data_IF_346239665938
#
_entry.id   IF_346239665938
#
_cell.length_a   1.000
_cell.length_b   1.000
_cell.length_c   1.000
_cell.angle_alpha   90.00
_cell.angle_beta   90.00
_cell.angle_gamma   90.00
#
_symmetry.space_group_name_H-M   'P 1'
#
loop_
_entity.id
_entity.type
_entity.pdbx_description
1 polymer ?
#
# COMPACT_ATOMS: atom_id res chain seq x y z
N UNK A 1 -17.57 -28.61 -11.29
CA UNK A 1 -16.67 -29.44 -12.19
C UNK A 1 -15.37 -28.47 -11.12
N UNK A 2 -14.80 -29.99 -9.99
CA UNK A 2 -14.12 -29.21 -9.52
C UNK A 2 -12.36 -28.97 -10.17
N UNK A 3 -12.44 -27.72 -9.79
CA UNK A 3 -11.41 -26.57 -10.10
C UNK A 3 -10.00 -26.86 -9.09
N UNK A 4 -9.92 -27.85 -9.11
CA UNK A 4 -8.71 -28.26 -7.61
C UNK A 4 -7.69 -27.16 -7.36
N UNK A 5 -8.51 -26.24 -5.72
CA UNK A 5 -7.61 -25.29 -5.15
C UNK A 5 -6.11 -25.88 -4.70
N UNK A 6 -5.16 -26.33 -6.01
CA UNK A 6 -4.21 -26.90 -5.29
C UNK A 6 -2.91 -25.65 -4.80
N UNK A 7 -2.51 -25.63 -3.64
CA UNK A 7 -1.47 -24.67 -3.61
C UNK A 7 -0.23 -24.42 -5.09
N UNK A 8 -0.42 -23.64 -5.17
CA UNK A 8 0.98 -23.37 -6.12
C UNK A 8 2.13 -21.82 -5.28
N UNK A 9 2.68 -22.02 -5.86
CA UNK A 9 4.02 -20.79 -5.47
C UNK A 9 4.14 -19.78 -6.28
N UNK A 10 4.48 -19.07 -6.55
CA UNK A 10 5.28 -17.36 -7.49
C UNK A 10 6.80 -17.53 -6.83
N UNK A 11 7.66 -17.81 -7.28
CA UNK A 11 8.78 -17.08 -7.23
C UNK A 11 9.61 -15.84 -7.76
N UNK A 12 9.75 -14.90 -6.57
CA UNK A 12 10.56 -13.27 -7.28
C UNK A 12 11.86 -13.29 -6.91
N UNK A 13 12.67 -13.48 -7.29
CA UNK A 13 14.41 -12.96 -6.64
C UNK A 13 14.07 -14.09 -4.83
N UNK A 14 13.82 -13.58 -4.09
CA UNK A 14 13.97 -14.17 -2.78
C UNK A 14 12.16 -14.24 -2.14
N UNK A 15 11.93 -13.51 -2.62
CA UNK A 15 10.13 -13.69 -2.40
C UNK A 15 9.46 -15.09 -2.84
N UNK A 16 8.83 -15.66 -2.00
CA UNK A 16 8.06 -16.80 -2.32
C UNK A 16 6.53 -16.74 -1.70
N UNK A 17 5.29 -16.19 -2.61
CA UNK A 17 3.95 -16.52 -2.15
C UNK A 17 3.37 -17.51 -3.06
N UNK A 18 2.22 -18.16 -1.34
CA UNK A 18 1.78 -19.39 -2.00
C UNK A 18 0.11 -18.79 -2.22
N UNK A 19 -0.36 -19.67 -3.26
CA UNK A 19 -1.22 -18.92 -3.98
C UNK A 19 -2.06 -20.02 -4.23
N UNK A 20 -3.92 -19.96 -4.85
CA UNK A 20 -4.98 -21.04 -4.82
C UNK A 20 -5.35 -20.23 -5.97
N UNK A 21 -6.08 -20.73 -6.91
CA UNK A 21 -6.78 -20.76 -7.82
C UNK A 21 -8.33 -21.65 -8.02
N UNK A 22 -9.64 -21.42 -7.76
CA UNK A 22 -11.02 -22.03 -8.20
C UNK A 22 -11.17 -21.44 -9.03
N UNK A 23 -12.11 -22.03 -9.62
CA UNK A 23 -13.01 -21.77 -10.99
C UNK A 23 -12.25 -21.18 -11.86
N UNK A 24 -13.11 -21.00 -13.53
CA UNK A 24 -12.09 -20.61 -14.85
C UNK A 24 -13.26 -19.72 -15.20
N UNK A 25 -13.40 -19.09 -14.65
CA UNK A 25 -14.58 -17.96 -15.54
C UNK A 25 -13.19 -17.02 -16.14
N UNK A 26 -13.94 -16.00 -17.16
CA UNK A 26 -13.07 -14.99 -17.48
C UNK A 26 -12.62 -13.76 -16.44
N UNK A 27 -13.45 -13.10 -15.33
CA UNK A 27 -13.44 -12.05 -14.64
C UNK A 27 -12.72 -12.41 -13.75
N UNK A 28 -11.81 -12.08 -12.73
CA UNK A 28 -10.59 -12.20 -11.61
C UNK A 28 -11.67 -11.66 -10.45
N UNK A 29 -11.39 -12.57 -9.12
CA UNK A 29 -11.07 -12.08 -8.20
C UNK A 29 -10.53 -12.39 -7.38
N UNK A 30 -9.70 -11.51 -6.96
CA UNK A 30 -8.53 -11.59 -6.06
C UNK A 30 -8.65 -11.19 -4.67
N UNK A 31 -8.72 -12.52 -3.94
CA UNK A 31 -9.16 -12.09 -2.14
C UNK A 31 -7.74 -11.65 -1.83
N UNK A 32 -7.33 -10.43 -1.00
CA UNK A 32 -6.80 -9.80 -0.34
C UNK A 32 -7.12 -10.05 0.83
N UNK A 33 -5.68 -11.18 1.82
CA UNK A 33 -6.67 -11.66 3.07
C UNK A 33 -6.17 -10.33 4.23
N UNK A 34 -6.35 -10.33 5.61
CA UNK A 34 -6.09 -9.77 6.51
C UNK A 34 -4.45 -9.71 6.73
N UNK A 35 -3.86 -9.31 7.87
CA UNK A 35 -2.88 -9.34 8.43
C UNK A 35 -2.54 -11.30 9.05
N UNK A 36 -3.59 -11.86 8.53
CA UNK A 36 -3.55 -13.17 9.33
C UNK A 36 -4.50 -13.89 8.40
N UNK A 37 -3.05 -14.87 7.57
CA UNK A 37 -3.32 -15.88 6.25
C UNK A 37 -3.01 -17.29 6.37
N UNK A 38 -3.38 -18.58 5.69
CA UNK A 38 -3.11 -19.43 5.74
C UNK A 38 -3.70 -20.47 4.70
N UNK A 39 -3.12 -20.04 3.24
CA UNK A 39 -4.16 -21.00 2.69
C UNK A 39 -4.56 -22.51 2.54
N UNK A 40 -4.12 -22.95 2.77
CA UNK A 40 -4.36 -24.80 3.56
C UNK A 40 -5.60 -25.08 4.46
N UNK A 41 -4.70 -24.17 5.48
CA UNK A 41 -5.62 -24.22 7.13
C UNK A 41 -7.40 -23.53 7.32
N UNK A 42 -7.23 -22.46 5.94
CA UNK A 42 -8.50 -21.56 5.79
C UNK A 42 -9.56 -22.37 5.31
N UNK A 43 -9.06 -23.34 4.68
CA UNK A 43 -10.24 -24.59 4.51
C UNK A 43 -10.75 -25.41 5.38
N UNK A 44 -10.23 -25.56 6.59
CA UNK A 44 -10.38 -26.40 8.03
C UNK A 44 -11.38 -25.35 8.92
N UNK A 45 -11.18 -24.17 8.29
CA UNK A 45 -12.58 -23.52 8.83
C UNK A 45 -13.67 -23.73 8.66
N UNK A 46 -14.96 -23.34 9.30
CA UNK A 46 -16.32 -23.40 8.70
C UNK A 46 -16.60 -22.43 7.58
N UNK A 47 -17.60 -23.34 6.60
CA UNK A 47 -17.76 -22.25 5.50
C UNK A 47 -16.81 -21.58 4.68
N UNK A 48 -15.58 -21.76 5.23
CA UNK A 48 -14.08 -20.76 4.09
C UNK A 48 -14.60 -21.60 2.60
N UNK A 49 -14.53 -23.00 2.73
CA UNK A 49 -14.75 -23.77 1.68
C UNK A 49 -15.74 -23.71 0.90
N UNK A 50 -17.19 -23.57 1.34
CA UNK A 50 -18.21 -23.29 0.79
C UNK A 50 -18.28 -22.05 0.33
N UNK A 51 -17.38 -20.64 0.94
CA UNK A 51 -17.97 -19.41 0.66
C UNK A 51 -16.51 -19.29 -1.03
N UNK A 52 -15.73 -19.54 -0.91
CA UNK A 52 -14.52 -19.59 -2.25
C UNK A 52 -15.34 -20.54 -3.49
N UNK A 53 -16.09 -21.49 -2.95
CA UNK A 53 -16.55 -22.57 -4.55
C UNK A 53 -17.80 -22.02 -4.86
N UNK A 54 -18.60 -21.20 -3.90
CA UNK A 54 -19.48 -20.62 -4.25
C UNK A 54 -19.27 -19.39 -5.45
N UNK A 55 -17.92 -18.45 -4.61
CA UNK A 55 -17.50 -17.17 -5.70
C UNK A 55 -16.70 -17.86 -6.82
N UNK A 56 -16.11 -19.35 -7.22
CA UNK A 56 -15.99 -20.03 -8.36
C UNK A 56 -16.60 -20.18 -9.02
N UNK A 57 -17.80 -20.25 -8.63
CA UNK A 57 -19.10 -19.88 -10.04
C UNK A 57 -19.19 -19.18 -11.09
N UNK A 58 -18.69 -17.86 -10.68
CA UNK A 58 -18.92 -16.41 -11.00
C UNK A 58 -17.45 -16.10 -11.67
N UNK A 59 -16.43 -16.33 -11.03
CA UNK A 59 -14.92 -15.76 -10.79
C UNK A 59 -13.76 -17.41 -11.37
N UNK A 60 -12.94 -16.76 -12.08
CA UNK A 60 -11.42 -17.04 -11.48
C UNK A 60 -11.37 -16.32 -10.02
N UNK A 61 -11.31 -16.92 -8.98
CA UNK A 61 -11.09 -16.83 -7.34
C UNK A 61 -9.80 -16.95 -7.31
N UNK A 62 -8.87 -15.92 -7.06
CA UNK A 62 -7.11 -16.29 -6.81
C UNK A 62 -7.47 -16.08 -4.66
N UNK A 63 -7.23 -16.92 -4.15
CA UNK A 63 -6.52 -16.32 -2.54
C UNK A 63 -4.62 -16.60 -3.00
N UNK A 64 -4.44 -15.67 -1.91
CA UNK A 64 -2.76 -16.38 -1.76
C UNK A 64 -2.24 -15.81 0.23
N UNK A 65 -1.33 -16.35 0.35
CA UNK A 65 -0.74 -16.32 1.91
C UNK A 65 -0.06 -14.54 1.72
N UNK A 66 -0.43 -13.67 2.16
CA UNK A 66 0.60 -12.64 2.76
C UNK A 66 1.89 -13.49 2.54
N UNK A 67 3.31 -11.89 2.52
CA UNK A 67 4.08 -12.62 2.53
C UNK A 67 4.87 -13.01 3.81
N UNK A 68 5.83 -13.83 4.72
CA UNK A 68 5.66 -14.06 5.68
C UNK A 68 4.79 -14.23 6.66
N UNK A 69 3.43 -14.45 5.74
CA UNK A 69 2.20 -15.95 6.34
C UNK A 69 2.24 -16.81 5.79
N UNK A 70 1.51 -17.75 6.93
CA UNK A 70 1.35 -19.13 6.26
C UNK A 70 2.68 -20.23 5.49
N UNK A 71 1.79 -20.20 3.89
CA UNK A 71 2.25 -20.90 3.38
C UNK A 71 3.67 -20.67 2.59
N UNK A 72 3.34 -19.11 2.18
CA UNK A 72 4.28 -18.10 1.68
C UNK A 72 5.83 -18.07 2.24
N UNK A 73 6.59 -17.92 1.79
CA UNK A 73 8.39 -17.34 2.01
C UNK A 73 7.99 -16.48 3.51
N UNK A 74 8.78 -17.25 4.45
CA UNK A 74 9.71 -16.53 5.33
C UNK A 74 10.32 -14.91 5.22
N UNK A 75 9.90 -13.66 5.70
CA UNK A 75 10.65 -12.81 6.11
C UNK A 75 11.84 -12.71 6.70
N UNK A 76 12.64 -11.73 7.04
CA UNK A 76 13.31 -11.64 8.10
C UNK A 76 13.12 -10.49 8.87
N UNK A 77 12.41 -9.48 8.12
CA UNK A 77 11.78 -8.20 8.51
C UNK A 77 10.43 -7.78 8.09
N UNK A 78 9.53 -7.32 8.87
CA UNK A 78 8.08 -6.82 8.12
C UNK A 78 8.04 -6.00 6.84
N UNK A 79 7.43 -6.53 6.18
CA UNK A 79 7.63 -5.90 4.78
C UNK A 79 6.94 -4.12 4.84
N UNK A 80 7.30 -3.77 4.15
CA UNK A 80 7.12 -2.25 3.98
C UNK A 80 5.74 -2.12 2.78
N UNK A 81 5.02 -1.05 2.70
CA UNK A 81 3.59 -1.04 2.26
C UNK A 81 3.93 -1.17 0.81
N UNK A 82 4.72 -0.55 0.34
CA UNK A 82 5.28 -1.13 -0.96
C UNK A 82 5.64 -2.70 -1.76
N UNK A 83 6.07 -3.38 -1.08
CA UNK A 83 6.53 -4.18 -0.94
C UNK A 83 5.45 -5.36 -0.97
N UNK A 84 3.60 -5.23 0.18
CA UNK A 84 2.86 -5.58 0.30
C UNK A 84 2.11 -5.25 -0.93
N UNK A 85 1.59 -3.71 -1.87
CA UNK A 85 1.10 -3.92 -3.43
C UNK A 85 1.85 -4.69 -4.23
N UNK A 86 3.39 -4.45 -4.13
CA UNK A 86 4.17 -5.77 -4.98
C UNK A 86 3.37 -6.71 -5.06
N UNK A 87 3.69 -7.41 -4.04
CA UNK A 87 2.60 -9.09 -3.94
C UNK A 87 1.46 -9.10 -4.55
N UNK A 88 0.73 -7.93 -4.35
CA UNK A 88 -1.06 -8.15 -5.43
C UNK A 88 -0.65 -7.94 -6.86
N UNK A 89 0.53 -7.35 -7.51
CA UNK A 89 0.70 -7.15 -8.49
C UNK A 89 1.25 -8.02 -9.28
N UNK A 90 2.75 -8.88 -8.77
CA UNK A 90 2.99 -9.91 -9.25
C UNK A 90 2.20 -11.30 -9.26
N UNK A 91 0.99 -11.08 -8.32
CA UNK A 91 0.56 -12.33 -8.34
C UNK A 91 -0.34 -11.69 -9.92
N UNK A 92 -0.89 -10.44 -9.94
CA UNK A 92 -1.83 -10.42 -11.23
C UNK A 92 -0.66 -10.71 -12.48
N UNK A 93 0.42 -10.44 -12.44
CA UNK A 93 1.40 -10.48 -13.63
C UNK A 93 1.84 -12.10 -14.21
N UNK A 94 1.82 -12.59 -12.86
CA UNK A 94 2.39 -14.29 -13.21
C UNK A 94 0.98 -15.05 -13.35
N UNK A 95 -0.51 -14.58 -13.00
CA UNK A 95 -2.06 -14.81 -13.77
C UNK A 95 -2.07 -14.17 -15.13
N UNK A 96 -1.48 -13.12 -15.96
CA UNK A 96 -1.71 -12.71 -16.54
C UNK A 96 -3.25 -11.69 -16.59
N UNK A 97 -3.50 -11.58 -15.54
CA UNK A 97 -4.45 -10.54 -15.00
C UNK A 97 -4.48 -9.51 -15.14
N UNK A 98 -5.16 -8.97 -16.50
CA UNK A 98 -5.02 -7.09 -16.67
C UNK A 98 -5.58 -5.97 -15.70
N UNK A 99 -6.90 -7.08 -15.53
CA UNK A 99 -7.84 -6.35 -14.53
C UNK A 99 -8.43 -6.96 -13.68
N UNK A 100 -8.55 -6.81 -12.80
CA UNK A 100 -9.38 -7.86 -11.74
C UNK A 100 -10.38 -7.05 -10.51
N UNK A 101 -11.55 -7.74 -10.09
CA UNK A 101 -12.34 -7.26 -8.94
C UNK A 101 -10.77 -7.93 -7.70
N UNK A 102 -10.89 -7.05 -6.86
CA UNK A 102 -10.03 -6.86 -5.61
C UNK A 102 -10.99 -7.25 -4.17
N UNK A 103 -11.29 -8.13 -3.99
CA UNK A 103 -11.68 -7.67 -2.45
C UNK A 103 -10.56 -8.29 -1.36
N UNK A 104 -10.61 -6.67 -1.05
CA UNK A 104 -9.64 -7.24 0.59
C UNK A 104 -10.71 -7.25 2.01
N UNK A 105 -9.40 -7.41 2.87
CA UNK A 105 -10.39 -8.41 3.90
C UNK A 105 -9.65 -7.79 5.19
N UNK A 106 -10.11 -6.98 6.64
CA UNK A 106 -9.29 -6.52 6.98
C UNK A 106 -8.62 -5.08 6.43
N UNK A 107 -7.10 -5.40 7.24
CA UNK A 107 -6.36 -4.46 6.84
C UNK A 107 -5.92 -5.05 5.24
N UNK A 108 -6.28 -6.04 4.72
CA UNK A 108 -6.12 -6.45 3.64
C UNK A 108 -7.01 -5.26 2.40
N UNK A 109 -8.56 -4.75 3.03
CA UNK A 109 -8.93 -3.46 2.29
C UNK A 109 -8.82 -2.15 2.75
N UNK A 110 -7.64 -2.00 3.73
CA UNK A 110 -7.03 -0.70 3.74
C UNK A 110 -5.95 -0.71 2.61
N UNK A 111 -5.12 -2.14 2.38
CA UNK A 111 -4.14 -2.38 1.18
C UNK A 111 -4.65 -2.36 0.23
N UNK A 112 -5.70 -2.66 -0.22
CA UNK A 112 -6.59 -2.90 -2.02
C UNK A 112 -7.17 -1.73 -2.13
N UNK A 113 -7.54 -0.62 -1.22
CA UNK A 113 -7.81 0.81 -1.41
C UNK A 113 -6.82 2.00 -1.54
N UNK A 114 -5.68 1.66 -1.33
CA UNK A 114 -4.50 2.47 -1.69
C UNK A 114 -3.87 1.87 -3.31
N UNK A 115 -3.87 0.33 -2.99
CA UNK A 115 -3.55 -0.58 -4.59
C UNK A 115 -4.42 0.26 -5.59
N UNK A 116 -5.99 0.31 -5.31
CA UNK A 116 -7.04 0.35 -6.45
C UNK A 116 -6.67 2.14 -6.62
N UNK A 117 -6.01 3.30 -6.28
CA UNK A 117 -5.68 4.59 -6.14
C UNK A 117 -4.27 4.33 -7.23
N UNK A 118 -3.39 3.62 -6.69
CA UNK A 118 -1.92 3.73 -7.22
C UNK A 118 -2.32 2.89 -8.50
N UNK A 119 -3.29 2.03 -8.79
CA UNK A 119 -2.96 0.93 -10.08
C UNK A 119 -4.65 1.32 -10.55
N UNK A 120 -5.21 1.81 -10.55
CA UNK A 120 -6.60 2.16 -11.09
C UNK A 120 -7.09 1.35 -12.76
N UNK A 121 -5.93 1.43 -13.26
CA UNK A 121 -5.71 0.33 -14.44
C UNK A 121 -6.17 -0.97 -14.22
N UNK A 122 -5.67 -1.73 -13.15
CA UNK A 122 -5.75 -3.56 -12.70
C UNK A 122 -6.99 -3.42 -11.98
N UNK A 123 -7.59 -2.44 -11.38
CA UNK A 123 -8.90 -2.59 -10.46
C UNK A 123 -10.00 -2.43 -11.07
N UNK A 124 -10.98 -3.43 -11.59
CA UNK A 124 -12.29 -3.86 -12.27
C UNK A 124 -13.29 -2.55 -11.14
N UNK A 125 -13.20 -3.42 -10.20
CA UNK A 125 -14.03 -3.42 -8.89
C UNK A 125 -13.42 -3.58 -7.47
N UNK A 126 -13.64 -3.00 -6.29
CA UNK A 126 -13.27 -2.68 -5.07
C UNK A 126 -14.08 -3.07 -3.96
N UNK A 127 -13.89 -4.48 -3.20
CA UNK A 127 -14.55 -5.00 -2.50
C UNK A 127 -13.88 -4.69 -1.04
N UNK A 128 -14.42 -3.69 -0.14
CA UNK A 128 -13.90 -3.82 0.90
C UNK A 128 -14.87 -4.30 2.43
N UNK A 129 -14.46 -5.86 3.49
CA UNK A 129 -15.00 -6.42 4.47
C UNK A 129 -14.16 -6.14 5.17
N UNK A 130 -14.72 -5.21 6.25
CA UNK A 130 -13.77 -5.28 8.06
C UNK A 130 -13.01 -4.49 7.66
N UNK A 131 -12.68 -3.10 6.80
CA UNK A 131 -11.33 -2.94 6.46
C UNK A 131 -11.50 -1.57 7.40
N UNK A 132 -10.29 -0.70 6.96
CA UNK A 132 -10.41 0.94 7.72
C UNK A 132 -9.55 1.81 7.27
N UNK A 133 -9.68 2.87 7.24
CA UNK A 133 -8.34 3.61 6.84
C UNK A 133 -7.25 4.37 7.25
N UNK A 134 -7.50 4.37 8.86
CA UNK A 134 -6.56 4.05 9.99
C UNK A 134 -6.71 3.89 11.06
N UNK A 135 -5.67 3.64 11.71
CA UNK A 135 -6.19 3.32 12.96
C UNK A 135 -5.53 4.75 14.05
N UNK A 136 -7.02 5.03 14.97
CA UNK A 136 -7.48 6.33 15.82
C UNK A 136 -6.47 6.25 16.81
N UNK A 137 -5.91 5.58 17.47
CA UNK A 137 -5.11 5.37 18.68
C UNK A 137 -3.81 6.33 18.77
N UNK A 138 -3.52 7.25 17.39
CA UNK A 138 -1.86 7.60 17.27
C UNK A 138 -2.09 9.17 17.74
N UNK A 139 -3.66 10.01 18.26
CA UNK A 139 -4.01 11.17 18.12
C UNK A 139 -3.17 11.91 19.23
N UNK A 140 -2.89 11.43 20.54
CA UNK A 140 -2.64 11.39 21.27
C UNK A 140 -0.85 12.05 21.09
N UNK A 141 -0.27 11.67 20.14
CA UNK A 141 1.22 11.85 20.14
C UNK A 141 1.46 13.43 19.43
N UNK A 142 0.15 13.71 18.70
CA UNK A 142 0.34 15.09 17.83
C UNK A 142 0.80 16.61 19.37
N UNK A 143 0.63 15.78 20.42
CA UNK A 143 0.86 17.32 21.90
C UNK A 143 2.42 16.50 21.91
N UNK A 144 2.73 15.91 20.94
CA UNK A 144 4.14 15.53 21.54
C UNK A 144 5.26 16.00 20.73
N UNK A 145 6.53 17.13 21.10
CA UNK A 145 7.60 17.45 20.40
C UNK A 145 8.40 16.14 19.43
N UNK A 146 8.26 16.40 18.48
CA UNK A 146 9.03 15.85 17.00
C UNK A 146 10.11 15.01 17.44
N UNK A 147 11.39 15.34 18.25
CA UNK A 147 12.45 14.52 18.53
C UNK A 147 11.76 13.69 19.48
N UNK A 148 10.94 13.53 20.60
CA UNK A 148 10.29 13.06 21.32
C UNK A 148 9.02 11.77 20.65
N UNK A 149 8.68 12.37 19.75
CA UNK A 149 7.48 11.84 19.47
C UNK A 149 7.35 10.36 18.73
N UNK A 150 8.61 10.24 17.74
CA UNK A 150 8.52 8.42 17.16
C UNK A 150 8.78 7.81 18.29
N UNK A 151 9.97 7.85 19.41
CA UNK A 151 10.07 7.16 20.75
C UNK A 151 8.85 6.89 21.57
N UNK A 152 7.79 7.96 21.78
CA UNK A 152 6.74 8.10 22.30
C UNK A 152 5.90 6.89 21.88
N UNK A 153 5.33 6.72 20.50
CA UNK A 153 4.54 6.32 19.54
C UNK A 153 5.33 5.12 19.59
N UNK A 154 6.59 4.14 19.38
CA UNK A 154 7.59 3.46 19.05
C UNK A 154 7.38 2.60 20.80
N UNK A 155 7.33 3.37 22.12
CA UNK A 155 7.38 2.71 23.15
C UNK A 155 5.64 2.62 23.24
N UNK A 156 4.99 3.02 22.81
CA UNK A 156 3.18 2.60 23.38
C UNK A 156 2.78 1.89 22.46
N UNK A 157 3.03 1.87 20.97
CA UNK A 157 2.44 0.67 20.00
C UNK A 157 3.71 -0.53 20.54
N UNK A 158 4.71 -0.73 20.88
CA UNK A 158 5.14 -1.70 21.38
C UNK A 158 4.50 -2.34 22.66
N UNK A 159 3.80 -1.47 23.22
CA UNK A 159 3.17 -1.71 24.88
C UNK A 159 2.01 -2.92 24.05
N UNK A 160 1.39 -1.98 23.19
CA UNK A 160 0.19 -2.24 23.03
C UNK A 160 0.01 -3.70 21.94
N UNK A 161 0.88 -3.52 21.43
CA UNK A 161 1.26 -4.86 20.23
C UNK A 161 1.74 -6.25 20.95
N UNK A 162 2.33 -5.58 22.17
CA UNK A 162 3.48 -7.03 23.33
C UNK A 162 2.15 -7.79 23.64
N UNK A 163 0.54 -7.82 23.73
CA UNK A 163 0.14 -8.23 24.33
C UNK A 163 -0.59 -9.21 23.06
N UNK A 164 -0.26 -9.47 21.73
CA UNK A 164 -0.77 -10.09 20.74
C UNK A 164 0.19 -11.00 20.67
N UNK A 165 1.39 -10.50 20.64
CA UNK A 165 2.55 -11.48 21.09
C UNK A 165 2.35 -12.46 21.98
N UNK A 166 2.48 -11.73 23.39
CA UNK A 166 1.88 -12.97 24.55
C UNK A 166 1.54 -13.95 24.35
N UNK A 167 0.08 -13.41 23.78
CA UNK A 167 -1.21 -14.35 23.75
C UNK A 167 -1.30 -15.35 22.64
N UNK A 168 -0.33 -15.26 21.43
CA UNK A 168 -0.53 -15.57 20.41
C UNK A 168 -0.26 -16.97 20.25
N UNK A 169 -0.99 -17.49 19.59
CA UNK A 169 -1.42 -19.16 19.59
C UNK A 169 -2.09 -19.62 21.00
N UNK A 170 -2.81 -19.00 21.79
CA UNK A 170 -3.70 -19.47 22.20
C UNK A 170 -5.28 -19.31 21.62
N UNK A 171 -5.77 -19.36 20.55
CA UNK A 171 -6.82 -18.90 20.02
C UNK A 171 -7.71 -17.83 19.66
N UNK A 172 -7.35 -16.63 20.95
CA UNK A 172 -7.93 -15.64 21.18
C UNK A 172 -8.19 -14.34 20.13
N UNK A 173 -6.87 -14.87 20.06
CA UNK A 173 -7.01 -13.60 18.53
C UNK A 173 -7.95 -14.06 17.20
N UNK A 174 -8.06 -15.22 17.03
CA UNK A 174 -9.06 -15.34 15.59
C UNK A 174 -10.14 -15.58 16.45
N UNK A 175 -10.76 -16.45 17.93
CA UNK A 175 -11.65 -15.86 18.80
C UNK A 175 -12.51 -15.16 18.73
N UNK A 176 -11.53 -13.56 18.84
CA UNK A 176 -12.53 -12.08 19.19
C UNK A 176 -12.58 -11.91 17.43
N UNK A 177 -12.25 -12.25 17.00
CA UNK A 177 -12.91 -12.04 15.24
C UNK A 177 -14.19 -12.62 15.03
N UNK A 178 -15.01 -13.15 16.36
CA UNK A 178 -16.00 -14.05 15.89
C UNK A 178 -17.44 -13.31 16.60
N UNK A 179 -18.15 -13.18 16.14
CA UNK A 179 -19.50 -12.73 16.65
C UNK A 179 -19.94 -13.45 17.91
N UNK A 180 -20.19 -12.75 19.15
CA UNK A 180 -20.44 -12.95 20.46
C UNK A 180 -21.61 -14.21 20.27
N UNK A 181 -22.56 -14.53 19.44
CA UNK A 181 -23.20 -15.24 19.59
C UNK A 181 -22.82 -16.86 18.52
N UNK A 182 -21.50 -16.79 18.53
CA UNK A 182 -21.09 -18.02 17.75
C UNK A 182 -20.58 -19.11 19.16
N UNK A 183 -20.92 -20.29 19.31
CA UNK A 183 -20.61 -21.14 20.45
C UNK A 183 -19.11 -21.67 20.23
N UNK A 184 -17.93 -21.58 20.98
CA UNK A 184 -16.57 -21.94 20.56
C UNK A 184 -16.78 -22.73 21.67
N UNK A 185 -16.73 -24.32 20.54
CA UNK A 185 -16.54 -25.44 21.76
C UNK A 185 -14.96 -26.00 21.82
N UNK A 186 -14.78 -27.05 22.11
CA UNK A 186 -13.07 -27.52 22.22
C UNK A 186 -12.75 -27.64 20.92
N UNK A 187 -13.09 -28.47 19.91
CA UNK A 187 -12.81 -28.49 18.49
C UNK A 187 -12.61 -26.62 17.69
N UNK A 188 -13.46 -26.02 17.85
CA UNK A 188 -13.31 -25.59 17.46
C UNK A 188 -12.39 -24.19 17.84
N UNK A 189 -12.26 -24.23 18.86
CA UNK A 189 -10.86 -23.43 19.83
C UNK A 189 -9.22 -24.19 19.42
N UNK A 190 -9.40 -25.55 19.32
CA UNK A 190 -8.25 -26.09 19.02
C UNK A 190 -7.68 -25.56 17.64
N UNK A 191 -8.67 -25.40 16.65
CA UNK A 191 -8.73 -24.80 15.12
C UNK A 191 -8.63 -23.33 15.27
N UNK A 192 -8.74 -22.60 15.78
CA UNK A 192 -8.63 -21.41 16.44
C UNK A 192 -7.20 -21.22 16.45
N UNK A 193 -6.46 -21.86 17.86
CA UNK A 193 -5.07 -21.91 18.27
C UNK A 193 -4.00 -22.68 17.00
N UNK A 194 -4.18 -23.32 16.00
CA UNK A 194 -3.19 -23.95 15.21
C UNK A 194 -3.79 -22.76 14.10
N UNK A 195 -5.01 -22.27 13.97
CA UNK A 195 -4.78 -21.04 12.76
C UNK A 195 -3.32 -20.31 13.20
N UNK A 196 -3.58 -19.41 14.40
CA UNK A 196 -2.82 -18.43 14.57
C UNK A 196 -1.65 -19.09 14.50
N UNK A 197 -1.43 -20.19 15.37
CA UNK A 197 0.05 -20.49 15.28
C UNK A 197 0.93 -21.17 13.67
N UNK A 198 -0.08 -21.24 12.99
CA UNK A 198 0.44 -21.94 11.28
C UNK A 198 0.46 -20.81 10.50
N UNK A 199 -0.65 -19.96 10.75
CA UNK A 199 -0.17 -18.61 10.03
C UNK A 199 0.60 -17.43 10.89
N UNK A 200 1.84 -17.54 11.35
CA UNK A 200 2.29 -16.61 11.94
C UNK A 200 2.86 -17.08 13.25
N UNK A 201 4.77 -16.24 13.18
CA UNK A 201 5.07 -16.36 14.49
C UNK A 201 4.89 -15.14 15.50
N UNK A 202 4.60 -15.67 16.79
CA UNK A 202 4.52 -14.12 17.78
C UNK A 202 4.62 -12.94 17.77
N UNK A 203 6.40 -13.23 17.71
CA UNK A 203 6.90 -11.54 17.04
C UNK A 203 6.48 -11.22 16.44
N UNK A 204 6.35 -12.00 14.97
CA UNK A 204 5.91 -11.57 13.55
C UNK A 204 4.74 -10.60 13.48
N UNK A 205 3.46 -11.36 14.66
CA UNK A 205 1.90 -10.82 14.48
C UNK A 205 2.07 -9.82 15.26
N UNK A 206 3.46 -9.15 16.19
CA UNK A 206 3.32 -8.35 17.19
C UNK A 206 3.79 -7.06 16.25
N UNK A 207 5.33 -7.32 15.49
CA UNK A 207 5.39 -6.12 14.11
C UNK A 207 4.38 -5.90 13.14
N UNK A 208 3.35 -6.94 12.81
CA UNK A 208 2.63 -6.64 12.02
C UNK A 208 1.11 -5.96 12.37
N UNK A 209 1.25 -5.72 13.67
CA UNK A 209 0.06 -5.05 14.24
C UNK A 209 0.83 -3.56 14.68
N UNK A 210 2.14 -3.76 14.65
CA UNK A 210 2.81 -2.08 15.10
C UNK A 210 2.81 -1.69 13.81
N UNK A 211 2.93 -2.41 12.21
CA UNK A 211 2.94 -1.35 11.11
C UNK A 211 1.57 -1.06 10.80
N UNK A 212 0.57 -2.23 11.31
CA UNK A 212 -0.87 -1.76 10.72
C UNK A 212 -1.73 -0.49 11.39
N UNK A 213 -0.90 -0.18 12.82
CA UNK A 213 -1.24 0.77 13.62
C UNK A 213 -0.69 2.16 13.20
N UNK A 214 0.18 2.08 12.20
CA UNK A 214 0.57 3.32 11.48
C UNK A 214 0.41 3.33 9.93
N UNK A 215 -0.44 2.70 9.66
CA UNK A 215 -1.26 2.59 8.01
C UNK A 215 -2.17 3.76 8.37
N UNK A 216 -2.50 4.86 7.23
CA UNK A 216 -2.93 6.15 7.07
C UNK A 216 -3.25 5.86 5.97
N UNK A 217 -4.15 5.67 5.11
CA UNK A 217 -4.64 5.52 3.99
C UNK A 217 -5.88 6.84 3.26
N UNK A 218 -6.08 7.55 4.72
CA UNK A 218 -7.46 8.90 4.49
C UNK A 218 -6.63 10.33 3.66
N UNK A 219 -5.37 10.27 3.50
CA UNK A 219 -5.15 11.21 2.46
C UNK A 219 -5.73 10.42 0.70
N UNK A 220 -5.68 9.63 0.43
CA UNK A 220 -5.86 9.11 -1.21
C UNK A 220 -6.96 8.29 -1.01
N UNK A 221 -7.93 8.26 -0.66
CA UNK A 221 -9.09 7.69 -0.62
C UNK A 221 -10.08 8.14 -1.57
N UNK A 222 -10.00 9.15 -1.73
CA UNK A 222 -10.70 10.05 -3.07
C UNK A 222 -10.04 10.13 -4.34
N UNK A 223 -9.01 9.19 -4.26
CA UNK A 223 -8.52 8.69 -5.51
C UNK A 223 -8.47 7.28 -5.91
N UNK A 224 -9.54 6.88 -5.38
CA UNK A 224 -10.18 5.15 -5.94
C UNK A 224 -11.24 5.99 -6.87
N UNK A 225 -11.03 5.07 -8.39
CA UNK A 225 -11.61 5.67 -8.91
C UNK A 225 -12.26 4.37 -9.51
N UNK A 226 -12.34 3.26 -8.94
CA UNK A 226 -13.39 2.29 -9.18
C UNK A 226 -14.67 1.30 -8.40
N UNK A 227 -15.57 1.23 -8.73
CA UNK A 227 -17.13 1.34 -7.89
C UNK A 227 -16.40 0.75 -6.80
N UNK A 228 -16.85 0.48 -5.60
CA UNK A 228 -16.58 0.18 -4.54
C UNK A 228 -17.46 -0.34 -3.75
N UNK A 229 -17.68 -1.41 -2.96
CA UNK A 229 -18.51 -2.00 -1.92
C UNK A 229 -17.35 -1.84 -0.73
N UNK A 230 -18.44 -1.24 0.28
CA UNK A 230 -17.45 -1.89 1.67
C UNK A 230 -18.81 -2.04 2.65
N UNK A 231 -18.86 -3.51 2.63
CA UNK A 231 -19.63 -4.35 4.26
C UNK A 231 -19.11 -4.15 5.32
N UNK A 232 -19.81 -3.83 6.30
CA UNK A 232 -18.91 -3.65 7.88
C UNK A 232 -19.98 -3.79 8.22
N UNK A 233 -19.67 -4.73 9.70
CA UNK A 233 -20.49 -5.62 10.50
C UNK A 233 -19.89 -4.89 12.05
N UNK A 234 -21.35 -4.34 12.80
CA UNK A 234 -21.58 -3.58 13.79
C UNK A 234 -20.84 -3.98 14.78
N UNK A 235 -21.34 -5.83 14.88
CA UNK A 235 -20.63 -6.35 16.11
C UNK A 235 -19.24 -6.65 15.68
N UNK A 236 -18.25 -6.40 14.60
CA UNK A 236 -16.94 -6.67 14.46
C UNK A 236 -16.06 -6.28 15.51
N UNK A 237 -15.44 -6.93 16.52
CA UNK A 237 -14.82 -6.86 17.51
C UNK A 237 -13.61 -6.49 17.57
N UNK A 238 -13.09 -6.76 15.59
CA UNK A 238 -11.34 -5.90 15.54
C UNK A 238 -11.60 -5.08 15.23
N UNK A 239 -12.33 -4.38 14.31
CA UNK A 239 -12.50 -3.24 13.49
C UNK A 239 -13.47 -2.91 13.95
N UNK A 240 -13.48 -1.44 15.06
CA UNK A 240 -14.35 -0.95 15.20
C UNK A 240 -15.57 -0.30 13.93
N UNK A 241 -16.84 -0.51 14.25
CA UNK A 241 -17.51 0.09 12.83
C UNK A 241 -17.29 1.41 12.49
N UNK A 242 -17.48 2.28 13.35
CA UNK A 242 -16.80 3.69 12.92
C UNK A 242 -15.29 3.60 12.10
N UNK A 243 -14.78 2.88 12.16
CA UNK A 243 -13.36 3.01 11.38
C UNK A 243 -13.33 2.85 9.91
N UNK A 244 -14.70 2.26 9.31
CA UNK A 244 -15.08 2.10 7.77
C UNK A 244 -15.92 3.34 7.81
N UNK A 245 -16.67 4.11 8.38
CA UNK A 245 -17.14 5.24 8.06
C UNK A 245 -16.25 6.02 7.52
N UNK A 246 -14.82 6.19 7.66
CA UNK A 246 -13.89 6.94 7.15
C UNK A 246 -13.63 6.45 5.67
N UNK A 247 -13.12 5.15 5.27
CA UNK A 247 -13.74 4.98 4.38
C UNK A 247 -14.89 4.82 3.07
N UNK A 248 -16.02 4.85 3.67
CA UNK A 248 -17.17 5.33 3.32
C UNK A 248 -17.41 7.06 3.21
N UNK A 249 -16.47 7.80 3.89
CA UNK A 249 -16.49 9.30 3.44
C UNK A 249 -15.59 9.32 2.74
N UNK A 250 -14.39 8.86 2.67
CA UNK A 250 -13.29 9.49 1.62
C UNK A 250 -13.58 9.07 0.26
N UNK A 251 -13.97 7.64 0.20
CA UNK A 251 -14.33 6.62 -1.34
C UNK A 251 -15.68 7.51 -1.57
N UNK A 252 -15.39 8.38 -2.93
CA UNK A 252 -16.41 8.84 -3.63
C UNK A 252 -17.54 8.01 -4.08
N UNK A 253 -17.61 6.47 -5.03
CA UNK A 253 -18.06 5.85 -5.67
C UNK A 253 -17.90 4.97 -4.62
N UNK A 254 -18.67 4.90 -3.57
CA UNK A 254 -19.03 3.61 -2.50
C UNK A 254 -20.10 3.54 -2.28
N UNK A 255 -20.72 2.67 -2.53
CA UNK A 255 -21.80 1.48 -1.79
C UNK A 255 -21.72 1.07 -0.23
N UNK A 256 -22.08 1.39 0.21
CA UNK A 256 -22.08 1.07 1.70
C UNK A 256 -23.02 0.65 2.63
N UNK A 257 -22.75 -0.85 3.34
CA UNK A 257 -23.42 -1.81 3.79
C UNK A 257 -23.13 -2.52 5.15
N UNK A 258 -24.65 -2.01 5.68
CA UNK A 258 -24.38 -2.02 7.46
C UNK A 258 -24.81 -3.53 7.64
N UNK A 259 -23.52 -4.29 8.43
CA UNK A 259 -24.48 -5.64 8.67
C UNK A 259 -24.32 -5.94 9.86
N UNK A 260 -25.57 -6.95 10.65
CA UNK A 260 -25.43 -7.14 11.92
C UNK A 260 -25.25 -8.52 12.28
N UNK A 261 -24.79 -9.03 13.10
CA UNK A 261 -24.48 -10.58 13.57
C UNK A 261 -23.57 -11.45 12.82
N UNK A 262 -23.27 -10.53 11.61
CA UNK A 262 -22.04 -11.49 11.07
C UNK A 262 -20.45 -11.48 11.45
N UNK A 263 -20.03 -10.66 12.27
CA UNK A 263 -18.71 -10.38 13.05
C UNK A 263 -17.68 -10.18 12.09
N UNK A 264 -16.18 -10.40 12.25
CA UNK A 264 -15.41 -9.98 11.41
C UNK A 264 -15.11 -11.27 10.85
N UNK A 265 -15.13 -12.20 10.90
CA UNK A 265 -15.12 -13.67 10.04
C UNK A 265 -16.41 -14.10 9.69
N UNK A 266 -16.48 -13.34 8.45
CA UNK A 266 -18.03 -13.98 7.75
C UNK A 266 -17.80 -14.94 6.96
N UNK A 267 -17.16 -15.30 6.97
CA UNK A 267 -17.21 -17.00 6.06
C UNK A 267 -17.89 -17.97 7.20
N UNK A 268 -17.46 -17.95 8.54
CA UNK A 268 -18.14 -18.95 9.60
C UNK A 268 -19.97 -18.45 10.18
N UNK A 269 -20.13 -17.18 9.05
CA UNK A 269 -21.44 -17.02 9.27
C UNK A 269 -22.06 -15.75 8.59
N UNK A 270 -22.95 -16.42 7.71
CA UNK A 270 -24.02 -15.53 6.51
C UNK A 270 -23.17 -15.53 6.31
N UNK A 271 -22.69 -16.06 5.26
CA UNK A 271 -21.32 -16.28 4.25
C UNK A 271 -22.55 -16.07 2.96
N UNK A 272 -24.07 -16.49 3.01
CA UNK A 272 -24.29 -16.69 2.35
C UNK A 272 -24.75 -14.90 1.51
N UNK A 273 -25.08 -14.38 2.70
CA UNK A 273 -25.15 -12.60 2.35
C UNK A 273 -24.85 -12.26 1.95
N UNK A 274 -23.31 -12.16 2.26
CA UNK A 274 -22.17 -11.83 1.40
C UNK A 274 -22.24 -12.03 0.01
N UNK A 275 -21.98 -13.19 -0.10
CA UNK A 275 -22.18 -13.76 -1.24
C UNK A 275 -23.15 -13.21 -2.26
N UNK A 276 -24.37 -12.97 -1.94
CA UNK A 276 -25.47 -12.32 -2.49
C UNK A 276 -25.31 -10.85 -2.63
N UNK A 277 -24.29 -9.55 -1.77
CA UNK A 277 -24.25 -8.59 -2.18
C UNK A 277 -23.09 -8.38 -2.85
N UNK A 278 -22.37 -9.31 -2.68
CA UNK A 278 -21.24 -9.03 -3.54
C UNK A 278 -21.16 -9.38 -5.56
N UNK A 279 -21.81 -10.27 -5.51
CA UNK A 279 -23.17 -10.55 -7.18
C UNK A 279 -24.01 -9.56 -7.02
N UNK A 280 -24.95 -9.23 -6.12
CA UNK A 280 -25.07 -8.01 -6.67
C UNK A 280 -24.51 -6.30 -6.94
N UNK A 281 -23.26 -6.15 -6.40
CA UNK A 281 -22.63 -4.81 -6.42
C UNK A 281 -21.81 -5.25 -7.85
N UNK A 282 -21.49 -6.26 -8.27
CA UNK A 282 -20.57 -6.50 -9.30
C UNK A 282 -21.69 -6.71 -10.29
N UNK A 283 -22.79 -6.94 -10.64
CA UNK A 283 -24.09 -7.71 -11.80
C UNK A 283 -24.73 -5.51 -11.94
N UNK A 284 -24.03 -4.27 -10.91
CA UNK A 284 -24.60 -3.45 -11.17
C UNK A 284 -23.79 -2.81 -12.36
N UNK A 285 -22.78 -3.10 -12.80
CA UNK A 285 -21.35 -2.66 -13.33
C UNK A 285 -21.09 -3.17 -14.64
N UNK A 286 -21.34 -2.85 -15.51
CA UNK A 286 -20.48 -3.56 -17.10
C UNK A 286 -18.78 -3.63 -16.73
N UNK A 287 -18.44 -4.42 -17.61
CA UNK A 287 -16.71 -4.29 -16.94
C UNK A 287 -16.95 -3.26 -18.14
N UNK A 288 -15.61 -2.04 -17.96
CA UNK A 288 -15.18 -0.56 -18.52
C UNK A 288 -14.53 -0.89 -19.50
N UNK A 289 -14.46 -0.83 -20.53
CA UNK A 289 -13.23 -0.60 -21.88
C UNK A 289 -12.40 0.55 -21.57
N UNK A 290 -11.30 0.29 -20.62
CA UNK A 290 -10.73 1.40 -20.77
C UNK A 290 -10.34 2.39 -21.44
N UNK A 291 -10.58 3.83 -21.38
CA UNK A 291 -9.66 4.54 -22.02
C UNK A 291 -8.38 5.01 -21.63
N UNK A 292 -7.10 4.25 -21.91
CA UNK A 292 -5.83 4.06 -21.25
C UNK A 292 -4.98 5.53 -21.64
N UNK A 293 -5.97 6.68 -22.30
CA UNK A 293 -4.63 7.81 -22.79
C UNK A 293 -5.26 8.92 -21.99
N UNK A 294 -6.09 9.37 -20.91
CA UNK A 294 -6.13 10.06 -20.00
C UNK A 294 -6.34 10.01 -18.83
N UNK A 295 -5.93 9.24 -17.70
CA UNK A 295 -6.03 8.48 -16.55
C UNK A 295 -4.98 9.55 -15.45
N UNK A 296 -6.19 9.62 -14.40
CA UNK A 296 -5.61 10.26 -13.47
C UNK A 296 -5.34 9.29 -12.42
N UNK A 297 -4.27 9.62 -11.70
CA UNK A 297 -3.59 8.41 -10.64
C UNK A 297 -2.68 8.63 -9.91
N UNK A 298 -2.42 8.16 -8.64
CA UNK A 298 -2.00 8.20 -7.44
C UNK A 298 -0.55 8.02 -7.86
N UNK A 299 0.39 9.55 -7.69
CA UNK A 299 2.11 8.84 -8.00
C UNK A 299 2.81 9.69 -7.15
N UNK A 300 4.01 9.21 -6.54
CA UNK A 300 5.03 9.84 -6.51
C UNK A 300 6.11 9.91 -7.18
N UNK A 301 6.30 12.05 -7.19
CA UNK A 301 6.63 12.60 -8.03
C UNK A 301 7.86 12.98 -7.56
N UNK A 302 8.72 13.05 -8.40
CA UNK A 302 10.48 12.80 -7.86
C UNK A 302 11.27 14.31 -8.88
N UNK A 303 11.58 15.79 -8.24
CA UNK A 303 12.00 16.92 -8.91
C UNK A 303 13.20 16.62 -8.43
N UNK A 304 14.38 16.86 -9.50
CA UNK A 304 15.78 16.86 -9.39
C UNK A 304 16.50 18.31 -9.91
N UNK A 305 17.21 18.95 -9.23
CA UNK A 305 18.04 20.41 -10.06
C UNK A 305 19.65 20.12 -9.71
N UNK A 306 20.12 20.31 -10.59
CA UNK A 306 21.55 21.09 -10.46
C UNK A 306 21.91 22.09 -9.69
N UNK A 307 22.68 22.18 -8.33
CA UNK A 307 22.95 23.30 -7.87
C UNK A 307 23.55 24.12 -8.20
N UNK A 308 23.88 25.54 -8.68
CA UNK A 308 24.35 26.65 -9.41
C UNK A 308 25.17 26.04 -11.07
N UNK A 309 23.75 25.50 -11.06
CA UNK A 309 23.90 25.04 -12.75
C UNK A 309 24.66 25.94 -13.46
N UNK A 310 23.84 27.39 -13.84
CA UNK A 310 24.23 29.10 -13.96
C UNK A 310 26.12 29.13 -14.10
N UNK A 311 26.15 29.15 -13.20
CA UNK A 311 27.94 29.30 -12.52
C UNK A 311 28.38 28.12 -12.95
N UNK A 312 27.98 27.09 -12.45
CA UNK A 312 29.08 26.00 -13.73
C UNK A 312 29.04 25.92 -15.03
N UNK A 313 27.75 25.95 -15.65
CA UNK A 313 28.02 26.35 -17.26
C UNK A 313 28.83 27.48 -17.29
N UNK A 314 28.93 28.74 -17.09
CA UNK A 314 29.90 29.68 -17.11
C UNK A 314 31.64 29.25 -16.93
N UNK A 315 31.58 28.90 -16.11
CA UNK A 315 32.73 28.15 -15.87
C UNK A 315 33.72 27.42 -16.84
N UNK A 316 32.71 26.43 -16.81
CA UNK A 316 33.14 25.18 -18.15
C UNK A 316 32.81 25.95 -19.71
N UNK A 317 31.82 26.45 -19.66
CA UNK A 317 31.53 26.96 -20.90
C UNK A 317 30.66 25.41 -21.76
N UNK A 318 30.00 25.97 -22.81
CA UNK A 318 29.22 25.45 -23.52
C UNK A 318 28.91 23.86 -23.38
N UNK A 319 30.31 23.84 -24.64
CA UNK A 319 31.06 22.15 -25.13
C UNK A 319 30.49 21.50 -23.90
N UNK A 320 31.48 22.03 -22.64
CA UNK A 320 31.65 21.02 -21.75
C UNK A 320 30.55 21.08 -20.70
N UNK A 321 29.53 22.00 -20.75
CA UNK A 321 28.21 22.15 -19.84
C UNK A 321 27.36 20.79 -20.58
N UNK A 322 27.48 20.66 -21.76
CA UNK A 322 26.35 19.90 -22.72
C UNK A 322 26.71 18.41 -23.00
N UNK A 323 27.96 18.41 -22.24
CA UNK A 323 28.71 17.46 -22.37
C UNK A 323 28.45 16.43 -20.63
N UNK A 324 28.66 17.47 -19.53
CA UNK A 324 28.17 17.23 -18.35
C UNK A 324 26.32 16.76 -18.20
N UNK A 325 25.30 17.72 -18.86
CA UNK A 325 23.84 17.40 -18.56
C UNK A 325 23.89 16.06 -19.51
N UNK A 326 24.70 15.41 -20.66
CA UNK A 326 24.48 14.44 -20.57
C UNK A 326 24.53 13.16 -19.91
N UNK A 327 25.68 13.27 -19.68
CA UNK A 327 26.17 12.15 -18.27
C UNK A 327 25.64 12.43 -17.19
N UNK A 328 24.73 13.32 -16.82
CA UNK A 328 23.63 13.75 -15.97
C UNK A 328 22.64 13.19 -15.94
N UNK A 329 22.05 13.28 -17.29
CA UNK A 329 20.96 12.77 -17.60
C UNK A 329 20.63 11.12 -17.88
N UNK A 330 21.90 10.87 -18.03
CA UNK A 330 22.23 8.95 -18.48
C UNK A 330 22.21 8.35 -17.34
N UNK A 331 22.58 9.03 -16.16
CA UNK A 331 22.61 8.45 -14.95
C UNK A 331 21.79 8.60 -14.08
N UNK A 332 20.88 9.74 -14.48
CA UNK A 332 19.47 9.98 -13.63
C UNK A 332 18.92 8.75 -14.17
N UNK A 333 18.33 8.47 -15.47
CA UNK A 333 17.66 7.84 -16.28
C UNK A 333 17.99 6.30 -15.86
N UNK A 334 19.21 5.71 -15.42
CA UNK A 334 19.95 4.33 -14.87
C UNK A 334 19.25 4.50 -13.87
N UNK A 335 19.59 4.99 -12.59
CA UNK A 335 19.25 5.28 -11.47
C UNK A 335 17.87 5.16 -11.30
N UNK A 336 17.10 5.82 -11.87
CA UNK A 336 15.31 6.10 -12.20
C UNK A 336 14.89 4.62 -12.47
N UNK A 337 15.68 3.75 -13.43
CA UNK A 337 14.85 2.59 -14.14
C UNK A 337 15.73 1.68 -13.14
N UNK A 338 16.60 1.85 -12.44
CA UNK A 338 16.95 0.47 -10.87
C UNK A 338 15.96 0.38 -10.36
N UNK A 339 15.22 1.67 -9.90
CA UNK A 339 14.15 1.65 -8.73
C UNK A 339 12.85 1.53 -9.44
N UNK A 340 12.17 1.08 -10.60
CA UNK A 340 11.17 1.00 -10.88
C UNK A 340 10.66 2.13 -11.32
N UNK A 341 11.09 3.42 -11.62
CA UNK A 341 11.11 4.61 -12.14
C UNK A 341 10.35 4.79 -13.26
N UNK A 342 9.81 5.72 -13.40
CA UNK A 342 9.77 6.13 -14.75
C UNK A 342 9.75 7.52 -15.05
N UNK A 343 11.29 7.95 -16.10
CA UNK A 343 11.67 9.19 -16.52
C UNK A 343 10.60 9.99 -17.20
N UNK A 344 10.18 11.27 -16.94
CA UNK A 344 9.15 12.01 -17.58
C UNK A 344 9.87 12.83 -18.71
N UNK A 345 10.73 13.42 -18.08
CA UNK A 345 11.64 14.22 -18.96
C UNK A 345 12.77 15.47 -17.62
N UNK A 346 13.77 15.58 -18.83
CA UNK A 346 14.81 16.56 -18.73
C UNK A 346 14.35 17.94 -18.89
N UNK A 347 14.51 19.14 -17.91
CA UNK A 347 14.53 20.56 -18.50
C UNK A 347 15.50 21.58 -18.29
N UNK A 348 16.81 20.51 -19.02
CA UNK A 348 17.98 20.98 -19.15
C UNK A 348 19.19 20.67 -17.61
N UNK A 349 19.01 21.25 -16.45
CA UNK A 349 19.74 21.21 -15.52
C UNK A 349 18.62 20.13 -14.49
N UNK A 350 17.36 20.14 -14.62
CA UNK A 350 17.01 19.47 -13.56
C UNK A 350 15.86 18.10 -14.62
N UNK A 351 16.00 17.21 -13.80
CA UNK A 351 14.55 15.79 -13.99
C UNK A 351 13.75 15.77 -12.96
N UNK A 352 12.57 15.26 -14.01
CA UNK A 352 11.22 14.80 -13.54
C UNK A 352 11.06 13.68 -13.65
N UNK A 353 10.60 12.62 -12.59
CA UNK A 353 10.22 11.19 -12.51
C UNK A 353 9.20 10.97 -11.74
N UNK A 354 8.01 10.33 -12.20
CA UNK A 354 7.65 9.33 -10.75
C UNK A 354 7.51 7.92 -10.98
N UNK A 355 7.11 7.67 -9.86
CA UNK A 355 7.11 6.21 -9.25
C UNK A 355 5.97 5.28 -8.51
N UNK A 356 5.78 4.41 -8.48
CA UNK A 356 4.57 3.42 -7.78
C UNK A 356 4.73 3.84 -6.49
N UNK A 357 6.02 3.85 -6.04
CA UNK A 357 6.63 3.80 -3.89
C UNK A 357 7.29 5.05 -3.66
N UNK A 358 6.54 5.32 -2.67
CA UNK A 358 7.37 6.55 -1.70
C UNK A 358 9.01 6.36 -1.81
N UNK A 359 9.08 4.59 -1.18
CA UNK A 359 10.48 4.58 -0.90
C UNK A 359 11.21 4.40 -1.68
N UNK A 360 11.05 3.82 -2.61
CA UNK A 360 11.40 3.63 -4.28
C UNK A 360 12.27 5.06 -4.96
N UNK A 361 10.60 6.03 -4.96
CA UNK A 361 11.61 7.29 -5.10
C UNK A 361 12.12 7.60 -4.04
N UNK A 362 13.03 7.64 -3.05
CA UNK A 362 13.77 8.28 -2.11
C UNK A 362 14.83 8.22 -2.66
N UNK A 363 14.76 6.82 -2.79
CA UNK A 363 16.36 5.52 -2.53
C UNK A 363 16.55 5.99 -4.06
N UNK A 364 16.00 6.49 -5.16
CA UNK A 364 16.15 6.41 -6.29
C UNK A 364 17.26 8.07 -6.29
N UNK A 365 16.26 9.11 -5.60
CA UNK A 365 16.80 10.73 -5.03
C UNK A 365 18.05 10.29 -4.50
N UNK A 366 18.34 9.36 -3.41
CA UNK A 366 19.54 9.56 -2.35
C UNK A 366 20.87 8.58 -3.73
N UNK A 367 20.72 7.93 -4.03
CA UNK A 367 21.54 7.24 -5.28
C UNK A 367 21.64 8.61 -6.28
N UNK A 368 21.09 8.86 -6.98
CA UNK A 368 21.50 10.17 -8.01
C UNK A 368 22.46 11.05 -6.45
N UNK A 369 21.67 11.62 -5.74
CA UNK A 369 22.74 12.73 -4.79
C UNK A 369 24.50 12.06 -4.88
N UNK A 370 24.00 10.56 -4.72
CA UNK A 370 25.67 10.30 -4.73
C UNK A 370 26.42 10.10 -5.55
N UNK A 371 25.91 9.45 -7.07
CA UNK A 371 26.34 9.11 -8.42
C UNK A 371 27.01 10.25 -9.01
N UNK A 372 26.23 11.48 -8.83
CA UNK A 372 26.45 12.97 -9.32
C UNK A 372 27.58 13.33 -8.62
N UNK A 373 27.88 12.91 -7.37
CA UNK A 373 29.38 13.67 -6.86
C UNK A 373 30.93 13.01 -7.71
N UNK A 374 30.51 12.04 -8.54
CA UNK A 374 31.45 11.49 -9.43
C UNK A 374 31.90 12.66 -10.92
N UNK A 375 30.40 13.15 -10.74
CA UNK A 375 30.57 14.00 -12.48
C UNK A 375 30.81 15.47 -11.64
N UNK A 376 31.62 15.59 -10.51
CA UNK A 376 32.08 16.87 -10.02
C UNK A 376 30.78 17.84 -9.48
N UNK A 377 29.46 17.16 -9.45
CA UNK A 377 27.91 17.96 -9.43
C UNK A 377 27.32 17.80 -7.87
N UNK A 378 26.77 18.71 -7.71
CA UNK A 378 25.30 18.73 -6.54
C UNK A 378 24.27 18.61 -6.86
N UNK A 379 23.51 17.92 -6.64
CA UNK A 379 22.41 18.26 -6.89
C UNK A 379 21.16 18.47 -5.51
N UNK A 380 19.96 18.84 -5.77
CA UNK A 380 18.79 18.86 -4.81
C UNK A 380 17.62 18.35 -5.18
N UNK A 381 17.10 17.37 -4.27
CA UNK A 381 15.80 16.74 -4.48
C UNK A 381 14.64 17.28 -3.99
N UNK A 382 13.19 17.06 -4.37
CA UNK A 382 12.13 17.38 -3.50
C UNK A 382 10.86 16.22 -4.23
N UNK A 383 10.13 15.18 -3.32
CA UNK A 383 9.21 14.70 -3.58
C UNK A 383 8.20 14.77 -2.65
N UNK A 384 7.15 14.59 -3.31
CA UNK A 384 5.59 14.36 -3.25
C UNK A 384 4.77 13.38 -3.48
N UNK A 385 4.07 12.93 -3.18
CA UNK A 385 2.99 11.71 -3.74
C UNK A 385 1.35 12.39 -3.70
N UNK A 386 0.88 12.20 -4.80
CA UNK A 386 -0.55 12.82 -4.95
C UNK A 386 -1.19 12.37 -6.53
N UNK A 387 -2.32 12.53 -6.84
CA UNK A 387 -3.01 12.25 -8.07
C UNK A 387 -2.36 13.31 -9.11
N UNK A 388 -1.83 12.82 -10.24
CA UNK A 388 -1.26 13.60 -11.23
C UNK A 388 -2.27 13.01 -12.34
N UNK A 389 -2.16 13.68 -13.59
CA UNK A 389 -3.01 14.05 -14.65
C UNK A 389 -1.74 13.09 -16.04
N UNK A 390 -1.95 11.97 -16.40
CA UNK A 390 -1.05 11.38 -17.73
C UNK A 390 -1.61 11.79 -18.93
N UNK A 391 -0.78 12.89 -19.59
CA UNK A 391 -0.93 12.90 -21.26
C UNK A 391 0.28 12.56 -22.03
N UNK A 392 -0.36 11.46 -23.04
CA UNK A 392 1.46 11.87 -24.00
C UNK A 392 2.86 11.71 -23.62
N UNK A 393 2.73 10.98 -22.36
CA UNK A 393 4.17 10.78 -21.45
C UNK A 393 4.60 11.98 -20.64
N UNK A 394 4.23 12.85 -20.98
CA UNK A 394 3.79 13.62 -20.14
C UNK A 394 3.16 13.57 -18.45
N UNK A 395 3.27 14.60 -17.74
CA UNK A 395 2.81 14.82 -16.14
C UNK A 395 2.10 16.29 -16.28
N UNK A 396 0.48 16.74 -15.64
CA UNK A 396 0.21 17.76 -15.06
C UNK A 396 -0.27 17.33 -13.39
N UNK A 397 -0.63 18.50 -12.72
CA UNK A 397 -1.40 18.61 -11.94
C UNK A 397 -0.77 19.53 -10.72
N UNK A 398 -1.96 19.98 -10.07
CA UNK A 398 -1.24 20.46 -8.66
C UNK A 398 -0.68 19.88 -7.79
N UNK A 399 -0.34 18.96 -7.22
CA UNK A 399 0.85 18.04 -6.67
C UNK A 399 2.11 18.26 -7.73
N UNK A 400 2.18 18.24 -8.94
CA UNK A 400 3.28 18.17 -9.87
C UNK A 400 3.85 19.43 -9.02
N UNK A 401 3.17 20.42 -9.39
CA UNK A 401 3.52 22.19 -9.00
C UNK A 401 4.10 21.80 -7.42
N UNK A 402 3.27 21.16 -6.44
CA UNK A 402 3.99 21.04 -4.99
C UNK A 402 5.33 20.29 -5.09
N UNK A 403 5.51 19.16 -5.68
CA UNK A 403 7.34 18.55 -5.61
C UNK A 403 7.97 19.30 -6.37
N UNK A 404 7.75 20.25 -7.61
CA UNK A 404 8.73 21.52 -7.70
C UNK A 404 9.16 22.29 -6.74
N UNK A 405 8.05 22.60 -5.70
CA UNK A 405 8.15 23.74 -4.69
C UNK A 405 8.89 23.14 -3.57
N UNK A 406 8.49 21.68 -2.88
CA UNK A 406 9.62 21.05 -2.20
C UNK A 406 11.17 20.93 -3.11
N UNK A 407 11.55 20.91 -4.10
CA UNK A 407 12.54 20.66 -4.71
C UNK A 407 13.20 22.28 -4.53
N UNK A 408 12.68 23.10 -4.90
CA UNK A 408 13.18 24.43 -4.52
C UNK A 408 13.92 24.91 -3.41
N UNK A 409 12.78 24.57 -2.24
CA UNK A 409 13.48 24.34 -0.83
C UNK A 409 14.57 23.97 -0.58
N UNK A 410 15.21 22.51 -1.36
CA UNK A 410 16.30 21.93 -0.55
C UNK A 410 17.26 22.33 -1.21
N UNK A 411 18.54 22.40 -0.24
CA UNK A 411 20.11 22.67 -0.48
C UNK A 411 20.52 21.76 -0.99
N UNK A 412 21.76 21.85 -1.71
CA UNK A 412 22.48 20.57 -2.42
C UNK A 412 22.72 19.66 -1.16
N UNK A 413 23.01 18.43 -2.14
CA UNK A 413 22.85 17.29 -1.19
C UNK A 413 21.53 17.05 -0.38
N UNK A 414 20.67 17.65 -0.94
CA UNK A 414 19.63 17.12 0.74
C UNK A 414 18.36 16.79 -0.28
N UNK A 415 17.42 16.13 0.22
CA UNK A 415 16.12 15.55 -0.63
C UNK A 415 14.87 15.65 0.69
N UNK A 416 14.41 16.23 0.21
CA UNK A 416 13.03 17.13 1.44
C UNK A 416 11.75 16.53 0.95
N UNK A 417 10.94 16.15 1.49
CA UNK A 417 10.03 15.53 1.23
C UNK A 417 8.62 15.79 1.72
N UNK A 418 7.21 15.91 1.19
CA UNK A 418 6.21 15.67 1.89
C UNK A 418 5.53 14.91 3.22
N UNK A 419 4.29 16.05 4.27
CA UNK A 419 4.19 14.80 5.48
C UNK A 419 3.73 13.62 4.42
N UNK A 420 2.62 13.72 3.54
CA UNK A 420 1.87 12.48 3.32
C UNK A 420 2.77 11.90 2.78
N UNK A 421 3.40 11.91 1.52
CA UNK A 421 4.54 10.89 1.28
C UNK A 421 5.38 10.33 2.43
N UNK A 422 5.82 11.37 3.60
CA UNK A 422 6.32 10.49 5.04
C UNK A 422 5.85 9.13 5.53
N UNK A 423 3.88 9.63 5.39
CA UNK A 423 3.47 8.81 6.14
C UNK A 423 3.04 7.59 5.38
N UNK A 424 3.71 7.13 4.17
CA UNK A 424 3.58 6.05 3.40
C UNK A 424 4.90 4.71 3.33
N UNK A 425 5.78 5.47 4.01
CA UNK A 425 7.30 5.22 4.12
C UNK A 425 7.60 4.38 5.15
N UNK A 426 6.42 4.37 6.12
CA UNK A 426 6.84 3.33 7.08
C UNK A 426 6.96 1.90 7.25
N UNK A 427 7.75 1.32 7.97
CA UNK A 427 8.62 -0.29 7.50
C UNK A 427 9.77 -0.26 7.29
N UNK A 428 10.07 0.55 6.38
CA UNK A 428 11.40 1.16 6.00
C UNK A 428 12.40 1.46 6.63
N UNK A 429 13.75 1.59 6.46
CA UNK A 429 14.92 2.14 7.02
C UNK A 429 14.88 3.64 7.27
N UNK A 430 14.40 3.98 6.02
CA UNK A 430 14.45 5.43 6.11
C UNK A 430 13.78 5.95 7.13
N UNK A 431 14.86 7.52 7.77
CA UNK A 431 15.09 8.11 8.73
C UNK A 431 14.47 10.02 8.28
N UNK A 432 13.86 10.35 8.99
CA UNK A 432 13.52 11.90 8.78
C UNK A 432 13.83 13.06 9.62
N UNK A 433 14.34 13.90 9.18
CA UNK A 433 14.32 14.89 9.79
C UNK A 433 13.46 15.89 9.90
N UNK A 434 12.57 16.77 10.94
CA UNK A 434 11.89 17.42 10.38
C UNK A 434 12.66 19.55 9.82
N UNK A 435 12.06 20.03 8.55
CA UNK A 435 12.46 20.66 8.04
C UNK A 435 11.88 22.28 8.07
N UNK A 436 10.16 21.95 9.09
CA UNK A 436 9.51 23.20 9.28
C UNK A 436 8.11 23.09 8.37
N UNK A 437 7.58 24.47 8.81
CA UNK A 437 6.22 24.28 8.26
C UNK A 437 6.85 25.87 6.93
N UNK A 438 6.67 25.24 5.99
CA UNK A 438 6.58 26.15 4.12
C UNK A 438 5.46 26.90 4.16
N UNK A 439 5.43 27.83 3.30
CA UNK A 439 4.16 28.21 2.44
C UNK A 439 4.92 28.27 1.13
N UNK A 440 3.56 27.83 0.18
CA UNK A 440 4.50 27.18 -1.16
C UNK A 440 3.73 28.33 -1.70
N UNK A 441 4.07 29.00 -3.29
CA UNK A 441 3.12 29.86 -4.24
C UNK A 441 2.45 29.25 -4.92
N UNK A 442 1.14 29.86 -4.52
CA UNK A 442 -0.10 29.16 -5.21
C UNK A 442 -0.99 27.95 -4.24
N UNK A 443 -0.72 27.84 -2.98
CA UNK A 443 -0.88 26.82 -2.11
C UNK A 443 -1.47 27.99 -1.10
N UNK A 444 -2.63 27.78 -0.40
CA UNK A 444 -3.35 28.29 0.76
C UNK A 444 -2.41 27.39 2.18
N UNK A 445 -2.19 26.36 2.06
CA UNK A 445 -1.99 25.84 3.01
C UNK A 445 -0.73 25.89 3.70
N UNK A 446 -0.44 25.69 4.78
CA UNK A 446 1.17 25.17 5.10
C UNK A 446 1.86 24.11 4.84
N UNK A 447 2.25 23.96 4.78
CA UNK A 447 3.25 22.15 4.30
C UNK A 447 4.35 22.28 5.05
N UNK A 448 3.94 21.19 5.93
CA UNK A 448 5.38 20.00 6.85
C UNK A 448 6.39 19.65 5.89
N UNK A 449 7.41 20.13 6.08
CA UNK A 449 8.47 19.19 5.20
C UNK A 449 9.31 18.58 5.96
N UNK A 450 10.21 17.50 5.66
CA UNK A 450 11.24 16.75 6.86
C UNK A 450 12.28 16.25 5.42
N UNK A 451 13.40 15.94 5.65
CA UNK A 451 14.85 15.96 5.18
C UNK A 451 14.81 14.72 5.60
N UNK A 452 15.21 13.86 4.12
CA UNK A 452 15.55 12.76 4.47
C UNK A 452 17.05 12.29 4.92
N UNK A 453 17.40 11.83 5.99
CA UNK A 453 18.79 11.09 6.89
C UNK A 453 19.48 10.09 6.24
N UNK A 454 18.69 8.85 6.74
CA UNK A 454 19.84 8.28 6.43
C UNK A 454 18.81 7.02 5.34
N UNK A 455 19.22 6.20 4.52
CA UNK A 455 18.63 4.93 3.77
C UNK A 455 20.15 4.15 3.76
N UNK A 456 19.69 3.14 3.85
CA UNK A 456 20.79 1.59 3.64
C UNK A 456 20.62 1.32 2.14
N UNK A 457 21.57 1.41 1.53
CA UNK A 457 21.26 1.77 -0.14
C UNK A 457 22.48 0.42 -0.14
#
# INVERSE_FOLDING_TARGET
>A
MNVDGKTKFLTSGDLTLAYQIFGNAAQDLIIVPGIVSHIEFSHEMPGYSSFINELAKYFRVITFDKRGNGMSGKIDKAATLEQRMDDLRLIMESLESRKAIIFGFSEGGSLSALFSAMYPDLVDRLIIFGGFAHVPDLDFSNKIPGFFRKMAIDFFLRKLTRKYEINWGNGDFARTALPPRIIIDGNLRTKLQKFENLSSSPEKIGEMMYLTALLDIRPFLKDVQCPTLILHCRDDNRVPFDWACELKNGIRDSEFIELNGVGHLFYMNESQLIMEKILEFVGKYKPSESDTENSRVLSTILFNDIVNSTQLQFEVGDNQWKEKILEFNSLCKEQIASCDGIFVKSMGDGILATFDGPSRAINCACRINEGVRSLGLTVRSGLHVGEIERIDGDISGINVNAAARIQALAKGGQVLVSEVLKSLVFGSNIEFSDSGLHHFKGFETKWKLFQVNFVEV
#
